data_IF_818184793658
#
_entry.id   IF_818184793658
#
_cell.length_a   1.000
_cell.length_b   1.000
_cell.length_c   1.000
_cell.angle_alpha   90.00
_cell.angle_beta   90.00
_cell.angle_gamma   90.00
#
_symmetry.space_group_name_H-M   'P 1'
#
loop_
_entity.id
_entity.type
_entity.pdbx_description
1 polymer ?
#
# COMPACT_ATOMS: atom_id res chain seq x y z
N UNK A 1 1.11 0.42 19.38
CA UNK A 1 1.02 0.09 18.02
C UNK A 1 2.26 -0.18 16.69
N UNK A 2 2.28 -1.58 16.75
CA UNK A 2 3.43 -2.07 15.84
C UNK A 2 3.61 -1.68 14.44
N UNK A 3 4.62 -0.81 14.10
CA UNK A 3 4.58 -0.48 12.61
C UNK A 3 5.03 -1.44 11.83
N UNK A 4 3.39 -2.34 11.59
CA UNK A 4 3.22 -3.62 10.72
C UNK A 4 3.37 -3.28 9.18
N UNK A 5 4.58 -3.73 8.40
CA UNK A 5 4.96 -3.60 6.84
C UNK A 5 3.87 -3.95 6.17
N UNK A 6 2.84 -4.76 7.37
CA UNK A 6 1.15 -5.11 6.51
C UNK A 6 0.68 -3.92 5.93
N UNK A 7 0.46 -3.27 7.31
CA UNK A 7 -0.41 -2.11 7.00
C UNK A 7 0.18 -0.82 6.40
N UNK A 8 1.35 -0.90 6.02
CA UNK A 8 2.38 0.42 4.94
C UNK A 8 1.80 -0.04 3.97
N UNK A 9 1.95 -1.68 3.34
CA UNK A 9 1.69 -1.66 2.28
C UNK A 9 0.20 -1.73 1.91
N UNK A 10 -0.59 -1.78 2.81
CA UNK A 10 -1.88 -2.43 2.64
C UNK A 10 -2.31 -0.11 2.14
N UNK A 11 -1.75 0.61 2.93
CA UNK A 11 -2.75 1.93 2.43
C UNK A 11 -1.63 2.52 1.32
N UNK A 12 -0.76 1.70 1.02
CA UNK A 12 0.60 2.27 -0.44
C UNK A 12 -0.82 1.57 -1.73
N UNK A 13 -1.16 0.49 -1.22
CA UNK A 13 -2.22 -0.59 -2.40
C UNK A 13 -3.22 0.48 -2.58
N UNK A 14 -4.01 1.12 -1.09
CA UNK A 14 -5.37 1.84 -1.18
C UNK A 14 -4.97 3.29 -2.22
N UNK A 15 -3.76 3.81 -1.86
CA UNK A 15 -3.64 5.20 -3.15
C UNK A 15 -3.52 5.03 -3.91
N UNK A 16 -2.29 3.58 -4.61
CA UNK A 16 -2.42 3.43 -6.22
C UNK A 16 -3.78 2.96 -6.31
N UNK A 17 -4.66 2.25 -6.17
CA UNK A 17 -6.15 2.22 -6.71
C UNK A 17 -6.52 3.61 -6.91
N UNK A 18 -6.68 4.25 -5.45
CA UNK A 18 -7.32 5.58 -6.05
C UNK A 18 -7.19 6.06 -7.10
N UNK A 19 -5.53 6.60 -7.08
CA UNK A 19 -4.93 7.20 -8.25
C UNK A 19 -5.42 6.53 -9.42
N UNK A 20 -5.06 5.24 -9.83
CA UNK A 20 -5.60 4.46 -11.16
C UNK A 20 -6.83 5.05 -11.05
N UNK A 21 -7.71 4.36 -10.91
CA UNK A 21 -9.39 5.08 -10.73
C UNK A 21 -9.65 5.93 -11.48
N UNK A 22 -8.95 7.36 -10.55
CA UNK A 22 -9.18 9.07 -10.87
C UNK A 22 -8.69 9.02 -12.33
N UNK A 23 -7.33 8.12 -12.58
CA UNK A 23 -6.48 8.48 -13.93
C UNK A 23 -7.57 7.78 -15.09
N UNK A 24 -8.35 6.91 -14.31
CA UNK A 24 -8.87 6.52 -15.55
C UNK A 24 -10.29 7.47 -16.36
N UNK A 25 -10.04 8.35 -14.88
CA UNK A 25 -11.28 9.26 -15.43
C UNK A 25 -10.57 10.50 -16.24
N UNK A 26 -9.20 10.28 -16.40
CA UNK A 26 -8.79 11.66 -17.25
C UNK A 26 -8.22 12.01 -16.07
N UNK A 27 -7.95 12.39 -15.07
CA UNK A 27 -7.22 13.03 -14.06
C UNK A 27 -5.81 13.49 -13.77
N UNK A 28 -5.45 14.36 -13.71
CA UNK A 28 -3.85 14.45 -13.95
C UNK A 28 -3.57 13.98 -11.91
N UNK A 29 -2.10 13.32 -11.96
CA UNK A 29 -1.60 13.32 -10.72
C UNK A 29 -1.23 14.39 -9.99
N UNK A 30 -1.41 15.81 -9.94
CA UNK A 30 -1.12 16.89 -9.45
C UNK A 30 -2.57 17.03 -8.67
N UNK A 31 -3.88 16.98 -9.97
CA UNK A 31 -4.92 16.88 -9.19
C UNK A 31 -5.90 16.45 -8.29
N UNK A 32 -4.86 14.74 -8.53
CA UNK A 32 -5.56 13.56 -7.36
C UNK A 32 -4.97 13.46 -6.09
N UNK A 33 -3.61 14.50 -6.15
CA UNK A 33 -2.75 14.51 -4.74
C UNK A 33 -3.42 15.65 -4.41
N UNK A 34 -3.62 16.75 -4.59
CA UNK A 34 -4.34 17.69 -3.93
C UNK A 34 -6.08 17.75 -3.58
N UNK A 35 -6.98 17.12 -4.08
CA UNK A 35 -8.06 16.74 -3.91
C UNK A 35 -8.36 15.63 -3.40
N UNK A 36 -7.68 14.24 -3.61
CA UNK A 36 -8.06 13.48 -2.34
C UNK A 36 -6.84 12.89 -1.97
N UNK A 37 -5.64 12.77 -2.09
CA UNK A 37 -4.34 12.40 -0.97
C UNK A 37 -4.17 13.18 0.13
N UNK A 38 -3.96 14.49 -0.22
CA UNK A 38 -3.55 15.49 0.93
C UNK A 38 -4.50 15.68 2.18
N UNK A 39 -6.05 15.91 1.66
CA UNK A 39 -6.88 15.83 2.43
C UNK A 39 -7.48 14.27 3.52
N UNK A 40 -7.05 13.23 2.86
CA UNK A 40 -7.28 12.06 3.19
C UNK A 40 -6.45 11.49 3.96
N UNK A 41 -4.97 11.53 3.54
CA UNK A 41 -3.84 11.07 4.24
C UNK A 41 -2.62 12.19 4.71
N UNK A 42 -3.07 13.09 4.50
CA UNK A 42 -1.79 13.90 4.80
C UNK A 42 -0.31 13.63 4.60
N UNK A 43 -0.41 13.06 3.54
CA UNK A 43 0.99 12.96 3.07
C UNK A 43 1.54 13.68 1.95
N UNK A 44 3.10 14.07 2.23
CA UNK A 44 3.68 15.38 1.31
C UNK A 44 3.47 14.56 -0.16
N UNK A 45 3.72 15.33 -1.73
CA UNK A 45 3.48 15.21 -3.03
C UNK A 45 4.59 14.08 -3.33
N UNK A 46 5.96 14.13 -2.26
CA UNK A 46 7.04 13.43 -2.67
C UNK A 46 7.09 11.62 -1.95
N UNK A 47 6.14 11.79 -0.91
CA UNK A 47 5.77 10.27 -0.67
C UNK A 47 4.81 9.96 -0.98
N UNK A 48 3.90 10.41 -2.00
CA UNK A 48 2.94 9.98 -3.16
C UNK A 48 3.51 9.62 -4.39
N UNK A 49 4.41 10.41 -4.97
CA UNK A 49 5.02 10.00 -5.60
C UNK A 49 5.95 8.51 -5.64
N UNK A 50 7.12 8.68 -4.24
CA UNK A 50 7.34 7.53 -4.16
C UNK A 50 6.28 6.11 -4.06
N UNK A 51 5.23 6.74 -3.63
CA UNK A 51 4.28 5.15 -2.89
C UNK A 51 4.02 4.64 -4.27
N UNK A 52 4.02 5.29 -5.52
CA UNK A 52 3.43 5.34 -6.62
C UNK A 52 4.41 4.34 -7.64
N UNK A 53 5.59 4.22 -7.42
CA UNK A 53 7.06 3.65 -7.54
C UNK A 53 6.83 2.28 -6.67
N UNK A 54 6.64 2.54 -6.04
CA UNK A 54 6.61 0.81 -4.69
C UNK A 54 6.04 -0.28 -5.53
N UNK A 55 6.52 -1.33 -5.62
CA UNK A 55 5.47 -2.27 -5.96
C UNK A 55 4.85 -3.26 -4.78
N UNK A 56 4.29 -2.45 -3.78
CA UNK A 56 3.61 -3.12 -2.64
C UNK A 56 2.60 -3.90 -2.82
N UNK A 57 1.72 -4.53 -3.97
CA UNK A 57 1.19 -5.66 -3.74
C UNK A 57 2.39 -6.88 -3.83
N UNK A 58 3.19 -6.76 -4.57
CA UNK A 58 4.20 -7.73 -4.61
C UNK A 58 5.22 -8.35 -2.88
N UNK A 59 5.39 -6.94 -1.96
CA UNK A 59 5.95 -7.49 -1.43
C UNK A 59 4.82 -7.71 0.06
N UNK A 60 3.81 -7.47 -0.42
CA UNK A 60 2.46 -7.70 0.60
C UNK A 60 2.18 -9.39 0.11
N UNK A 61 2.16 -9.66 -0.76
CA UNK A 61 2.39 -11.04 -0.93
C UNK A 61 3.52 -11.76 -0.61
N UNK A 62 4.73 -11.87 -0.90
CA UNK A 62 5.98 -12.14 0.36
C UNK A 62 5.81 -11.80 1.51
N UNK A 63 5.32 -11.11 1.98
CA UNK A 63 4.99 -10.53 3.74
C UNK A 63 4.11 -11.72 3.97
N UNK A 64 2.96 -12.03 3.47
CA UNK A 64 1.90 -13.39 3.62
C UNK A 64 2.66 -14.38 3.21
N UNK A 65 3.58 -14.84 2.30
CA UNK A 65 4.11 -16.38 1.97
C UNK A 65 5.01 -16.33 3.48
N UNK A 66 5.94 -15.38 3.98
CA UNK A 66 6.67 -15.55 5.54
C UNK A 66 5.69 -15.79 6.33
N UNK A 67 4.76 -15.19 6.71
CA UNK A 67 3.64 -15.20 7.73
C UNK A 67 3.67 -16.66 7.39
N UNK A 68 2.53 -17.48 6.34
CA UNK A 68 2.33 -18.85 5.93
C UNK A 68 3.16 -19.90 6.30
N UNK A 69 4.82 -19.57 6.11
CA UNK A 69 5.98 -20.65 6.37
C UNK A 69 6.26 -20.72 7.69
N UNK A 70 6.10 -19.95 8.31
CA UNK A 70 6.59 -19.44 10.04
C UNK A 70 5.53 -20.17 10.36
N UNK A 71 4.05 -20.13 10.19
CA UNK A 71 3.17 -21.37 10.87
C UNK A 71 2.93 -22.77 10.55
N UNK A 72 3.97 -23.25 9.27
CA UNK A 72 4.45 -24.40 9.07
C UNK A 72 5.42 -24.80 10.05
N UNK A 73 6.31 -24.38 10.17
CA UNK A 73 7.69 -24.66 10.98
C UNK A 73 7.20 -24.99 12.13
N UNK A 74 6.05 -25.14 13.57
CA UNK A 74 6.11 -25.28 14.41
C UNK A 74 4.50 -25.74 13.76
N UNK A 75 4.33 -26.83 13.28
CA UNK A 75 2.85 -27.93 13.63
C UNK A 75 2.52 -28.42 15.12
N UNK A 76 1.15 -27.96 15.32
CA UNK A 76 1.01 -28.44 17.22
C UNK A 76 0.85 -29.44 16.80
N UNK A 77 2.05 -30.28 17.40
CA UNK A 77 1.72 -31.61 18.36
C UNK A 77 0.98 -31.67 19.21
N UNK A 78 -0.66 -31.72 19.17
CA UNK A 78 -1.64 -32.50 20.05
C UNK A 78 -2.55 -33.79 19.34
#
# INVERSE_FOLDING_TARGET
MAYNKKNYYTRIIEIQNLTKDCQSLGMTNVHIYKTYILPHYHISKRTFDEYLGIPAERELKKLKEAENNQTKLFPDEE
#
